data_IF_172578639768
#
_entry.id   IF_172578639768
#
_cell.length_a   1.000
_cell.length_b   1.000
_cell.length_c   1.000
_cell.angle_alpha   90.00
_cell.angle_beta   90.00
_cell.angle_gamma   90.00
#
_symmetry.space_group_name_H-M   'P 1'
#
loop_
_entity.id
_entity.type
_entity.pdbx_description
1 polymer ?
#
# COMPACT_ATOMS: atom_id res chain seq x y z
N UNK A 1 -25.16 -6.85 10.68
CA UNK A 1 -24.28 -6.53 9.57
C UNK A 1 -23.02 -6.84 10.27
N UNK A 2 -22.09 -8.12 9.86
CA UNK A 2 -20.41 -8.84 10.73
C UNK A 2 -19.54 -8.15 9.75
N UNK A 3 -19.17 -6.84 9.94
CA UNK A 3 -18.12 -6.35 9.25
C UNK A 3 -16.49 -7.32 9.63
N UNK A 4 -16.32 -8.06 8.57
CA UNK A 4 -15.25 -9.32 8.09
C UNK A 4 -13.94 -8.76 8.50
N UNK A 5 -13.87 -7.31 8.23
CA UNK A 5 -12.21 -6.59 8.43
C UNK A 5 -12.24 -6.43 10.04
N UNK A 6 -11.24 -6.08 10.56
CA UNK A 6 -11.15 -5.41 11.98
C UNK A 6 -10.30 -4.45 12.03
N UNK A 7 -10.29 -3.36 12.10
CA UNK A 7 -9.34 -2.60 12.26
C UNK A 7 -9.03 -2.41 13.62
N UNK A 8 -7.35 -2.58 13.96
CA UNK A 8 -6.79 -3.68 15.22
C UNK A 8 -5.95 -2.39 16.36
N UNK A 9 -6.98 -2.35 17.14
CA UNK A 9 -6.98 -1.00 18.33
C UNK A 9 -5.44 -1.52 19.54
N UNK A 10 -4.97 -3.24 19.19
CA UNK A 10 -3.97 -3.57 20.28
C UNK A 10 -2.90 -3.76 19.77
N UNK A 11 -2.11 -3.06 20.39
CA UNK A 11 -0.39 -3.44 20.27
C UNK A 11 0.23 -4.81 19.68
N UNK A 12 -0.29 -5.90 19.92
CA UNK A 12 -0.07 -6.59 19.46
C UNK A 12 -0.75 -7.65 18.33
N UNK A 13 -1.69 -6.62 17.92
CA UNK A 13 -1.56 -7.38 16.33
C UNK A 13 -0.53 -6.11 15.50
N UNK A 14 -0.59 -4.93 16.01
CA UNK A 14 0.11 -4.00 15.20
C UNK A 14 1.64 -4.59 14.97
N UNK A 15 2.27 -5.18 16.31
CA UNK A 15 3.32 -5.65 16.31
C UNK A 15 3.14 -7.35 14.96
N UNK A 16 2.44 -7.97 15.39
CA UNK A 16 2.37 -9.01 14.59
C UNK A 16 2.22 -8.83 12.68
N UNK A 17 1.60 -7.84 12.73
CA UNK A 17 1.34 -7.46 11.30
C UNK A 17 2.38 -6.52 10.87
N UNK A 18 2.68 -5.75 11.67
CA UNK A 18 4.54 -5.24 11.35
C UNK A 18 5.72 -5.98 11.35
N UNK A 19 5.84 -7.32 11.54
CA UNK A 19 6.51 -8.36 11.63
C UNK A 19 6.43 -9.12 10.21
N UNK A 20 5.22 -9.38 9.96
CA UNK A 20 4.82 -9.50 8.32
C UNK A 20 5.04 -8.70 7.25
N UNK A 21 4.78 -7.72 7.83
CA UNK A 21 4.99 -6.50 6.37
C UNK A 21 6.61 -6.53 6.72
N UNK A 22 7.31 -6.29 7.74
CA UNK A 22 8.73 -6.26 7.74
C UNK A 22 9.45 -7.39 7.21
N UNK A 23 8.57 -8.27 6.89
CA UNK A 23 9.02 -9.74 5.88
C UNK A 23 9.30 -9.81 4.87
N UNK A 24 8.58 -8.77 4.12
CA UNK A 24 7.93 -8.41 2.62
C UNK A 24 9.32 -7.05 2.48
N UNK A 25 9.27 -6.36 3.65
CA UNK A 25 9.80 -4.93 3.23
C UNK A 25 10.86 -4.55 4.41
N UNK A 26 11.99 -3.90 3.69
CA UNK A 26 12.72 -3.39 4.45
C UNK A 26 12.70 -1.81 5.23
N UNK A 27 11.60 -1.76 6.39
CA UNK A 27 10.81 -0.92 6.70
C UNK A 27 11.79 0.65 7.06
N UNK A 28 12.99 0.62 6.94
CA UNK A 28 13.68 1.75 7.06
C UNK A 28 14.47 2.20 6.00
N UNK A 29 13.65 1.88 4.93
CA UNK A 29 13.88 2.56 3.81
C UNK A 29 12.64 3.23 3.10
N UNK A 30 12.95 3.86 2.52
CA UNK A 30 12.11 4.95 1.49
C UNK A 30 12.25 4.85 -0.05
N UNK A 31 10.87 4.74 -0.94
CA UNK A 31 11.64 5.33 -2.49
C UNK A 31 12.30 6.56 -2.34
N UNK A 32 13.19 6.53 -3.24
CA UNK A 32 13.38 5.42 -4.44
C UNK A 32 14.31 4.21 -4.41
N UNK A 33 14.63 4.00 -2.81
CA UNK A 33 15.58 2.85 -2.67
C UNK A 33 14.29 2.22 -2.81
N UNK A 34 15.36 0.73 -2.66
CA UNK A 34 14.28 -0.71 -3.22
C UNK A 34 14.17 -1.19 -1.68
N UNK A 35 12.92 -1.11 -1.48
CA UNK A 35 12.05 -1.06 -0.06
C UNK A 35 11.62 -2.48 0.20
N UNK A 36 11.37 -3.33 -1.44
CA UNK A 36 11.25 -5.02 -1.46
C UNK A 36 12.11 -5.86 -0.82
N UNK A 37 12.49 -6.49 -0.26
CA UNK A 37 13.41 -7.38 0.58
C UNK A 37 13.78 -8.33 -0.22
N UNK A 38 13.12 -8.87 -1.31
CA UNK A 38 12.82 -9.53 -2.31
C UNK A 38 12.96 -9.05 -3.57
N UNK A 39 13.70 -8.13 -4.40
CA UNK A 39 13.42 -7.57 -5.46
C UNK A 39 13.27 -8.92 -6.89
N UNK A 40 11.84 -8.59 -7.32
CA UNK A 40 11.05 -9.06 -8.51
C UNK A 40 11.70 -8.38 -9.69
N UNK A 41 11.40 -9.39 -10.75
CA UNK A 41 11.63 -8.38 -11.84
C UNK A 41 10.08 -7.74 -12.59
N UNK A 42 9.24 -7.93 -11.65
CA UNK A 42 7.59 -7.72 -12.10
C UNK A 42 7.02 -6.61 -11.22
N UNK A 43 8.02 -5.12 -10.87
CA UNK A 43 7.22 -4.36 -10.26
C UNK A 43 6.82 -3.51 -10.75
N UNK A 44 5.13 -3.43 -11.29
CA UNK A 44 4.65 -2.23 -11.31
C UNK A 44 4.14 -1.04 -10.29
N UNK A 45 3.61 0.02 -11.00
CA UNK A 45 3.20 1.05 -10.00
C UNK A 45 1.95 1.52 -10.39
N UNK A 46 0.79 1.53 -9.42
CA UNK A 46 -0.06 2.89 -9.51
C UNK A 46 0.05 4.14 -8.91
N UNK A 47 -0.71 4.92 -9.39
CA UNK A 47 -1.10 5.93 -8.29
C UNK A 47 -1.52 5.99 -6.97
N UNK A 48 -0.83 6.81 -6.22
CA UNK A 48 -1.03 6.42 -4.58
C UNK A 48 -2.87 6.87 -4.57
N UNK A 49 -3.08 8.05 -4.58
CA UNK A 49 -4.56 8.36 -4.22
C UNK A 49 -5.63 6.72 -5.02
N UNK A 50 -5.43 6.34 -6.40
CA UNK A 50 -6.48 5.56 -6.68
C UNK A 50 -6.16 4.25 -6.23
N UNK A 51 -5.08 3.67 -5.51
CA UNK A 51 -4.56 2.70 -4.61
C UNK A 51 -5.15 2.74 -3.44
N UNK A 52 -5.31 3.64 -2.81
CA UNK A 52 -6.27 4.23 -1.39
C UNK A 52 -7.24 4.19 -1.83
N UNK A 53 -8.18 4.17 -3.05
CA UNK A 53 -9.67 3.90 -3.53
C UNK A 53 -10.02 2.36 -3.71
N UNK A 54 -11.57 2.61 -3.11
CA UNK A 54 -12.12 1.13 -3.27
C UNK A 54 -11.50 0.33 -4.11
N UNK A 55 -11.40 0.89 -5.67
CA UNK A 55 -11.18 0.49 -7.08
C UNK A 55 -9.52 -0.38 -7.37
N UNK A 56 -9.25 0.06 -5.84
CA UNK A 56 -7.60 -1.27 -5.73
C UNK A 56 -8.25 -2.50 -5.17
N UNK A 57 -9.33 -2.85 -4.39
CA UNK A 57 -9.37 -4.13 -3.66
C UNK A 57 -9.17 -5.68 -4.65
N UNK A 58 -10.10 -5.36 -5.84
CA UNK A 58 -9.96 -5.84 -6.63
C UNK A 58 -8.41 -6.59 -7.09
N UNK A 59 -7.21 -5.34 -7.37
CA UNK A 59 -6.22 -5.50 -7.53
C UNK A 59 -5.55 -6.63 -6.70
N UNK A 60 -5.62 -6.43 -5.46
CA UNK A 60 -5.29 -6.95 -4.00
C UNK A 60 -5.86 -8.36 -3.92
N UNK A 61 -7.31 -8.60 -4.36
CA UNK A 61 -8.24 -9.90 -4.63
C UNK A 61 -7.37 -10.53 -5.43
N UNK A 62 -6.77 -9.97 -6.12
CA UNK A 62 -6.60 -11.19 -7.97
C UNK A 62 -5.00 -11.78 -7.16
N UNK A 63 -4.15 -10.78 -6.79
CA UNK A 63 -2.90 -11.34 -5.93
C UNK A 63 -3.19 -12.26 -4.48
N UNK A 64 -4.39 -12.05 -3.75
CA UNK A 64 -4.77 -13.32 -2.75
C UNK A 64 -5.18 -14.07 -3.27
N UNK A 65 -5.85 -13.93 -4.44
CA UNK A 65 -6.49 -15.70 -5.05
C UNK A 65 -4.52 -16.18 -5.44
N UNK A 66 -3.90 -15.55 -6.39
CA UNK A 66 -2.93 -16.45 -7.44
C UNK A 66 -2.16 -16.51 -6.25
N UNK A 67 -1.73 -16.43 -5.05
CA UNK A 67 -0.72 -16.50 -3.99
C UNK A 67 -1.36 -17.70 -2.96
N UNK A 68 -2.10 -17.70 -3.50
CA UNK A 68 -3.51 -18.93 -1.86
C UNK A 68 -3.20 -18.23 -0.51
N UNK A 69 -3.57 -16.73 -0.67
CA UNK A 69 -3.65 -16.25 0.61
C UNK A 69 -5.54 -16.62 1.27
N UNK A 70 -5.33 -16.21 2.76
CA UNK A 70 -6.64 -15.78 3.27
C UNK A 70 -6.89 -14.57 3.61
N UNK A 71 -5.80 -14.06 4.17
CA UNK A 71 -6.13 -12.68 4.46
C UNK A 71 -4.76 -11.32 4.15
N UNK A 72 -5.37 -10.46 4.02
CA UNK A 72 -4.80 -9.10 3.46
C UNK A 72 -3.89 -8.17 4.79
N UNK A 73 -2.95 -7.85 4.84
CA UNK A 73 -2.34 -7.04 6.20
C UNK A 73 -2.33 -5.79 5.64
N UNK A 74 -2.80 -4.72 6.09
CA UNK A 74 -2.85 -3.59 6.03
C UNK A 74 -2.02 -2.44 7.14
N UNK A 75 -0.57 -1.88 6.87
CA UNK A 75 -0.01 -1.05 8.00
C UNK A 75 0.20 0.30 6.99
N UNK A 76 0.11 1.26 8.11
CA UNK A 76 0.42 2.75 7.83
C UNK A 76 2.00 2.81 8.33
N UNK A 77 2.66 3.40 8.59
CA UNK A 77 4.18 3.47 8.35
C UNK A 77 4.24 5.03 9.30
N UNK A 78 3.61 5.59 7.77
CA UNK A 78 3.87 7.23 8.07
C UNK A 78 2.59 7.65 7.54
N UNK A 79 1.92 9.05 9.00
CA UNK A 79 2.50 9.03 10.18
C UNK A 79 3.19 8.32 10.93
N UNK A 80 3.96 8.56 11.67
CA UNK A 80 4.67 7.16 13.34
C UNK A 80 3.40 7.33 14.04
N UNK A 81 2.96 6.15 13.90
CA UNK A 81 2.21 5.09 14.99
C UNK A 81 1.90 5.15 15.76
N UNK A 82 2.98 5.62 16.53
CA UNK A 82 2.96 5.43 18.61
C UNK A 82 2.37 7.18 18.44
N UNK A 83 3.41 8.21 18.20
CA UNK A 83 3.09 9.71 18.33
C UNK A 83 1.63 10.11 17.87
N UNK A 84 1.30 9.54 16.52
CA UNK A 84 -0.34 10.34 15.74
C UNK A 84 -1.30 9.28 16.02
N UNK A 85 -0.98 7.91 15.61
CA UNK A 85 -2.56 7.17 15.18
C UNK A 85 -2.66 6.97 16.86
N UNK A 86 -1.70 6.15 17.79
CA UNK A 86 -2.55 6.10 19.26
C UNK A 86 -2.36 7.15 20.19
N UNK A 87 -1.54 7.62 20.17
CA UNK A 87 -1.77 9.38 20.57
C UNK A 87 -3.27 9.97 20.78
N UNK A 88 -3.76 10.52 19.19
CA UNK A 88 -4.55 11.32 19.04
C UNK A 88 -6.13 10.52 18.98
N UNK A 89 -6.13 8.64 18.33
CA UNK A 89 -7.01 7.93 18.51
C UNK A 89 -7.36 7.13 19.15
N UNK A 90 -6.20 6.50 19.76
CA UNK A 90 -6.24 5.07 20.61
C UNK A 90 -6.09 3.57 20.72
N UNK A 91 -5.71 4.03 18.42
CA UNK A 91 -5.76 3.13 18.47
C UNK A 91 -4.17 2.89 16.92
N UNK A 92 -3.62 1.91 16.52
CA UNK A 92 -3.15 1.92 15.43
C UNK A 92 -3.36 1.40 14.15
N UNK A 93 -3.00 1.99 13.06
CA UNK A 93 -3.50 1.89 11.76
C UNK A 93 -2.89 0.36 11.36
N UNK A 94 -3.13 -0.52 11.61
CA UNK A 94 -2.82 -1.52 11.40
C UNK A 94 -4.29 -2.54 11.30
N UNK A 95 -4.34 -3.21 9.78
CA UNK A 95 -5.48 -4.25 9.91
C UNK A 95 -5.61 -5.57 9.48
N UNK A 96 -6.16 -6.29 9.40
CA UNK A 96 -6.23 -7.85 9.09
C UNK A 96 -7.55 -7.97 8.08
N UNK A 97 -7.82 -8.04 6.97
CA UNK A 97 -9.09 -8.21 6.02
C UNK A 97 -8.60 -9.93 5.15
N UNK A 98 -10.28 -10.33 5.89
CA UNK A 98 -10.41 -11.55 4.93
C UNK A 98 -11.03 -11.45 3.43
N UNK A 99 -10.14 -12.12 2.61
CA UNK A 99 -9.56 -12.72 1.09
C UNK A 99 -11.54 -12.16 0.61
N UNK A 100 -12.48 -12.67 1.50
CA UNK A 100 -13.81 -12.64 1.04
C UNK A 100 -14.62 -11.59 1.30
N UNK A 101 -13.76 -10.45 1.91
CA UNK A 101 -14.33 -8.99 2.16
C UNK A 101 -15.10 -8.47 0.73
N UNK A 102 -15.60 -7.50 1.00
CA UNK A 102 -16.06 -6.60 -0.16
C UNK A 102 -15.47 -5.47 -0.22
N UNK A 103 -15.69 -4.89 -1.85
CA UNK A 103 -14.79 -3.39 -2.04
C UNK A 103 -15.55 -2.59 -0.63
N UNK A 104 -16.26 -2.28 -0.85
CA UNK A 104 -17.64 -1.86 0.24
C UNK A 104 -16.63 -1.80 1.65
N UNK A 105 -16.44 -3.08 2.32
CA UNK A 105 -15.93 -3.55 3.88
C UNK A 105 -14.12 -2.95 3.51
N UNK A 106 -13.10 -3.30 2.76
CA UNK A 106 -12.32 -2.48 2.56
C UNK A 106 -12.04 -0.85 2.03
N UNK A 107 -13.14 -0.22 1.50
CA UNK A 107 -13.17 1.02 1.62
C UNK A 107 -13.56 1.58 2.80
N UNK A 108 -14.82 0.96 3.69
CA UNK A 108 -14.89 1.31 4.96
C UNK A 108 -13.76 1.50 5.93
N UNK A 109 -13.15 0.15 6.00
CA UNK A 109 -11.85 0.02 6.69
C UNK A 109 -10.54 1.52 6.29
N UNK A 110 -10.71 1.49 5.18
CA UNK A 110 -9.59 2.09 5.03
C UNK A 110 -10.14 3.93 5.03
N UNK A 111 -11.03 4.12 5.18
CA UNK A 111 -11.86 5.17 5.05
C UNK A 111 -12.71 5.66 6.65
N UNK A 112 -12.42 5.29 7.53
CA UNK A 112 -12.74 4.65 8.70
C UNK A 112 -12.26 6.19 9.36
N UNK A 113 -13.44 7.52 10.01
CA UNK A 113 -13.01 8.60 10.53
C UNK A 113 -13.50 8.02 11.66
N UNK A 114 -12.25 8.07 12.73
CA UNK A 114 -12.85 8.02 14.34
C UNK A 114 -13.37 9.26 14.94
N UNK A 115 -14.53 9.32 15.37
CA UNK A 115 -15.53 10.05 16.07
C UNK A 115 -15.28 11.40 14.95
N UNK A 116 -15.54 10.90 13.91
CA UNK A 116 -16.04 11.75 12.78
C UNK A 116 -14.69 12.76 12.29
N UNK A 117 -13.61 12.42 12.64
CA UNK A 117 -12.17 13.28 12.59
C UNK A 117 -11.97 12.67 10.98
N UNK A 118 -11.81 13.37 10.16
CA UNK A 118 -10.97 12.73 8.61
C UNK A 118 -9.54 12.19 8.91
N UNK A 119 -9.28 13.26 9.44
CA UNK A 119 -7.33 13.22 9.74
C UNK A 119 -7.27 11.84 10.51
N UNK A 120 -8.02 11.05 10.84
CA UNK A 120 -7.54 9.70 11.56
C UNK A 120 -7.88 8.34 10.33
N UNK A 121 -8.77 9.33 9.45
CA UNK A 121 -8.79 7.71 8.20
C UNK A 121 -7.92 7.68 7.58
N UNK A 122 -7.04 6.65 7.04
CA UNK A 122 -6.18 5.75 6.50
C UNK A 122 -5.51 6.74 4.90
N UNK A 123 -6.86 7.08 4.41
CA UNK A 123 -6.82 7.51 3.16
C UNK A 123 -6.39 8.86 3.01
N UNK A 124 -7.07 9.73 4.20
CA UNK A 124 -6.48 11.14 4.40
C UNK A 124 -4.79 11.37 4.63
N UNK A 125 -4.54 10.48 5.78
CA UNK A 125 -3.44 10.62 6.62
C UNK A 125 -2.33 10.05 6.35
N UNK A 126 -2.37 9.00 6.02
CA UNK A 126 -1.29 7.68 5.53
C UNK A 126 -0.53 8.89 4.14
N UNK A 127 1.16 8.84 4.74
CA UNK A 127 2.13 9.56 3.51
C UNK A 127 2.54 7.95 3.39
N UNK A 128 2.67 7.16 3.78
CA UNK A 128 3.44 5.70 3.52
C UNK A 128 2.44 4.61 3.75
N UNK A 129 1.81 3.18 3.23
CA UNK A 129 1.27 2.27 3.70
C UNK A 129 2.23 1.13 2.66
N UNK A 130 1.71 0.13 3.57
CA UNK A 130 2.14 -1.33 2.93
C UNK A 130 1.23 -2.57 3.22
N UNK A 131 1.29 -3.44 2.22
CA UNK A 131 0.13 -3.88 2.04
C UNK A 131 0.69 -5.49 1.61
N UNK A 132 0.58 -6.56 2.35
CA UNK A 132 1.00 -8.06 2.12
C UNK A 132 -0.15 -8.86 2.13
N UNK A 133 -0.21 -9.60 1.69
CA UNK A 133 -0.74 -11.11 2.05
C UNK A 133 -0.03 -12.18 2.62
N UNK A 134 -0.92 -13.34 3.61
CA UNK A 134 -0.20 -14.32 4.08
C UNK A 134 1.02 -15.03 3.90
N UNK A 135 1.38 -14.64 2.58
CA UNK A 135 2.20 -15.76 2.34
C UNK A 135 3.32 -15.17 1.98
N UNK A 136 3.69 -13.57 1.74
CA UNK A 136 4.60 -12.94 2.01
C UNK A 136 5.13 -13.18 0.29
N UNK A 137 4.42 -13.45 -0.64
CA UNK A 137 5.35 -14.00 -1.79
C UNK A 137 4.93 -12.42 -2.89
N UNK A 138 3.75 -11.15 -2.55
CA UNK A 138 3.78 -10.19 -2.61
C UNK A 138 3.50 -9.28 -1.78
N UNK A 139 3.34 -8.07 -2.49
CA UNK A 139 3.12 -6.60 -1.71
C UNK A 139 3.07 -5.31 -2.23
N UNK A 140 2.09 -4.21 -1.68
CA UNK A 140 2.44 -3.15 -2.25
C UNK A 140 2.86 -2.02 -1.07
N UNK A 141 3.19 -1.19 -1.52
CA UNK A 141 4.21 0.32 -0.98
C UNK A 141 3.96 1.06 -1.42
N UNK A 142 3.16 2.06 -0.76
CA UNK A 142 2.58 3.29 -1.16
C UNK A 142 3.82 4.62 -0.68
N UNK A 143 3.65 5.46 -1.40
CA UNK A 143 4.26 6.38 -0.76
C UNK A 143 3.69 8.00 -1.50
N UNK A 144 2.47 8.71 -0.48
CA UNK A 144 1.88 9.67 -1.05
C UNK A 144 2.80 11.32 -1.83
N UNK A 145 4.02 10.93 -0.74
CA UNK A 145 5.22 11.82 -1.41
C UNK A 145 5.42 11.75 -2.72
N UNK A 146 5.77 10.51 -3.35
CA UNK A 146 6.07 10.40 -4.47
C UNK A 146 4.46 9.65 -5.71
N UNK A 147 3.93 10.07 -5.40
CA UNK A 147 2.03 10.01 -5.81
C UNK A 147 2.19 8.50 -6.33
N UNK A 148 2.76 7.39 -5.84
CA UNK A 148 2.86 5.60 -6.15
C UNK A 148 2.58 4.95 -5.23
N UNK A 149 2.23 3.92 -5.30
CA UNK A 149 1.77 2.42 -5.35
C UNK A 149 3.05 1.30 -5.92
N UNK A 150 4.22 1.06 -5.74
CA UNK A 150 4.74 -0.30 -6.11
C UNK A 150 4.35 -1.62 -5.59
N UNK A 151 3.96 -2.60 -6.70
CA UNK A 151 3.26 -3.54 -6.86
C UNK A 151 4.38 -4.56 -6.95
N UNK A 152 4.23 -5.45 -6.25
CA UNK A 152 5.01 -6.91 -6.90
C UNK A 152 4.81 -8.18 -6.36
N UNK A 153 4.75 -8.89 -7.54
CA UNK A 153 3.40 -10.21 -7.69
C UNK A 153 2.15 -10.58 -8.35
N UNK A 154 2.23 -9.67 -8.75
CA UNK A 154 0.96 -9.33 -9.94
C UNK A 154 1.10 -10.45 -10.76
N UNK A 155 0.07 -11.48 -10.41
CA UNK A 155 -0.45 -12.83 -11.73
C UNK A 155 -0.09 -12.31 -12.84
N UNK A 156 0.96 -13.11 -13.76
CA UNK A 156 1.03 -12.37 -15.47
C UNK A 156 -0.62 -12.78 -16.03
N UNK A 157 -1.54 -13.66 -15.71
CA UNK A 157 -2.74 -13.48 -16.45
C UNK A 157 -3.56 -12.62 -16.57
N UNK A 158 -3.98 -11.92 -17.21
CA UNK A 158 -5.62 -11.13 -17.43
C UNK A 158 -6.18 -9.95 -16.28
N UNK A 159 -5.49 -9.18 -16.23
CA UNK A 159 -4.96 -7.98 -15.41
C UNK A 159 -6.10 -6.79 -16.61
N UNK A 160 -6.63 -7.16 -17.46
CA UNK A 160 -7.40 -6.53 -18.18
C UNK A 160 -8.80 -5.92 -17.47
N UNK A 161 -9.45 -6.52 -16.80
CA UNK A 161 -10.31 -6.50 -15.87
C UNK A 161 -10.22 -5.34 -14.64
N UNK A 162 -8.94 -4.83 -14.49
CA UNK A 162 -8.09 -4.13 -13.21
C UNK A 162 -8.48 -2.51 -13.74
N UNK A 163 -9.60 -1.72 -13.04
CA UNK A 163 -10.12 -0.42 -13.06
C UNK A 163 -9.27 0.46 -12.95
N UNK A 164 -8.03 0.21 -12.24
CA UNK A 164 -6.43 1.10 -12.64
C UNK A 164 -5.54 1.00 -13.48
N UNK A 165 -4.79 2.22 -13.86
CA UNK A 165 -3.79 2.17 -14.39
C UNK A 165 -2.35 1.59 -13.71
N UNK A 166 -1.84 0.53 -14.13
CA UNK A 166 -0.53 -0.10 -13.94
C UNK A 166 0.16 0.02 -14.74
N UNK A 167 1.68 0.77 -14.09
CA UNK A 167 2.51 1.05 -15.33
C UNK A 167 4.04 0.51 -14.89
N UNK A 168 4.91 0.62 -15.94
CA UNK A 168 6.19 0.29 -15.63
C UNK A 168 6.96 1.44 -14.95
N UNK A 169 8.06 1.14 -14.18
CA UNK A 169 8.68 2.23 -13.58
C UNK A 169 8.55 3.35 -14.57
N UNK A 170 9.22 3.66 -15.55
CA UNK A 170 9.58 4.73 -16.69
C UNK A 170 7.89 5.33 -16.82
N UNK A 171 7.15 4.70 -17.22
CA UNK A 171 6.10 5.43 -17.53
C UNK A 171 5.22 5.86 -16.24
N UNK A 172 5.81 5.30 -15.02
CA UNK A 172 5.29 5.74 -14.08
C UNK A 172 5.68 6.81 -13.49
N UNK A 173 7.01 7.05 -13.39
CA UNK A 173 7.93 8.48 -13.51
C UNK A 173 7.21 9.48 -14.14
N UNK A 174 7.08 9.46 -15.27
CA UNK A 174 6.90 10.34 -16.36
C UNK A 174 5.04 10.89 -16.27
N UNK A 175 4.24 9.93 -15.72
CA UNK A 175 2.78 10.12 -15.11
C UNK A 175 2.22 10.73 -13.95
N UNK A 176 2.82 9.06 -12.86
CA UNK A 176 2.52 9.45 -11.42
C UNK A 176 3.27 10.44 -10.27
N UNK A 177 4.63 10.21 -10.73
CA UNK A 177 5.32 10.56 -9.87
C UNK A 177 5.97 12.29 -10.09
N UNK A 178 5.60 12.82 -11.80
CA UNK A 178 5.29 14.09 -12.05
C UNK A 178 4.32 14.95 -11.41
N UNK A 179 3.64 14.10 -11.16
CA UNK A 179 2.52 14.94 -10.49
C UNK A 179 2.96 15.74 -9.19
N UNK A 180 3.35 14.78 -8.39
CA UNK A 180 4.35 15.47 -6.97
C UNK A 180 5.49 16.38 -7.12
N UNK A 181 5.75 16.90 -8.44
CA UNK A 181 6.23 17.65 -8.75
C UNK A 181 5.95 19.28 -9.75
N UNK A 182 4.76 19.46 -9.85
CA UNK A 182 3.73 20.58 -10.42
C UNK A 182 4.74 21.37 -11.09
N UNK A 183 5.15 21.71 -12.37
CA UNK A 183 5.77 22.50 -13.14
C UNK A 183 7.34 22.32 -13.05
N UNK A 184 7.97 21.40 -12.43
CA UNK A 184 9.48 21.10 -12.82
C UNK A 184 9.57 19.27 -12.64
N UNK A 185 10.66 19.52 -13.24
CA UNK A 185 10.89 18.04 -13.51
C UNK A 185 11.00 17.10 -12.36
N UNK A 186 10.93 15.77 -12.59
CA UNK A 186 11.46 14.79 -11.33
C UNK A 186 13.19 15.12 -11.47
N UNK A 187 13.24 15.29 -10.16
CA UNK A 187 14.98 15.31 -10.21
C UNK A 187 15.30 13.85 -10.10
N UNK A 188 16.40 14.07 -11.13
CA UNK A 188 17.22 13.12 -12.04
C UNK A 188 17.57 11.86 -11.03
N UNK A 189 17.77 12.15 -9.36
CA UNK A 189 18.08 11.03 -8.53
C UNK A 189 16.90 10.47 -8.21
N UNK A 190 15.85 10.96 -7.95
CA UNK A 190 14.78 10.42 -7.74
C UNK A 190 14.49 9.74 -9.13
N UNK A 191 13.83 9.97 -10.26
CA UNK A 191 13.80 9.12 -11.51
C UNK A 191 15.27 8.13 -11.93
N UNK A 192 16.17 8.62 -12.01
CA UNK A 192 17.10 7.25 -11.88
C UNK A 192 17.39 6.58 -10.90
N UNK A 193 17.08 6.58 -10.02
CA UNK A 193 16.79 6.03 -8.74
C UNK A 193 15.88 5.08 -8.90
N UNK A 194 14.92 5.51 -8.97
CA UNK A 194 13.46 4.20 -9.18
C UNK A 194 13.88 3.86 -10.36
N UNK A 195 13.78 3.85 -11.47
CA UNK A 195 14.24 3.40 -12.84
C UNK A 195 15.87 2.12 -12.59
N UNK A 196 16.74 2.55 -12.24
CA UNK A 196 17.97 1.37 -12.05
C UNK A 196 17.43 0.73 -10.86
N UNK A 197 16.21 1.22 -10.06
CA UNK A 197 15.99 -0.37 -8.98
C UNK A 197 14.97 -1.24 -9.37
N UNK A 198 14.09 -0.23 -9.94
CA UNK A 198 12.45 -0.97 -10.07
C UNK A 198 12.35 -1.29 -11.83
N UNK A 199 13.39 -1.05 -12.63
CA UNK A 199 13.15 -0.89 -13.84
C UNK A 199 13.66 -2.48 -13.97
N UNK A 200 12.90 -2.85 -15.52
CA UNK A 200 13.86 -4.30 -15.96
C UNK A 200 14.34 -4.34 -16.81
#
# INVERSE_FOLDING_TARGET
MIVTGVLTSGRAEYERVRTLVGSVFALDLRLPDMVFRKPGLNTVFAEFEVAMSGEFWPVIQAMTRAHGDKSVHVLVLDPDPEHYYLRHYGKYEAATIGIDASEDEYWGLISDEPDGDPTGAIVFSANVVAIVGDSRKWGCWGEKGLEVMAIQGLPEKDNSDLRIPLLAVQDAVSTFVALSYWRTLVPPEISSNLISKYGN
#
